data_IF_882759778339
#
_entry.id   IF_882759778339
#
_cell.length_a   1.000
_cell.length_b   1.000
_cell.length_c   1.000
_cell.angle_alpha   90.00
_cell.angle_beta   90.00
_cell.angle_gamma   90.00
#
_symmetry.space_group_name_H-M   'P 1'
#
loop_
_entity.id
_entity.type
_entity.pdbx_description
1 polymer ?
#
# COMPACT_ATOMS: atom_id res chain seq x y z
N UNK A 1 -9.17 -17.68 38.91
CA UNK A 1 -9.91 -17.77 37.31
C UNK A 1 -9.63 -18.75 36.76
N UNK A 2 -10.23 -19.65 35.71
CA UNK A 2 -10.12 -20.62 35.06
C UNK A 2 -10.26 -19.99 33.63
N UNK A 3 -9.45 -19.41 33.09
CA UNK A 3 -9.87 -18.73 31.82
C UNK A 3 -10.39 -19.54 30.69
N UNK A 4 -11.45 -19.39 30.32
CA UNK A 4 -12.39 -20.78 29.82
C UNK A 4 -12.28 -20.89 28.26
N UNK A 5 -11.15 -19.71 27.73
CA UNK A 5 -10.39 -19.81 26.42
C UNK A 5 -9.12 -20.13 25.79
N UNK A 6 -8.78 -20.87 25.38
CA UNK A 6 -6.94 -21.26 25.77
C UNK A 6 -6.49 -20.46 24.60
N UNK A 7 -7.17 -19.34 23.66
CA UNK A 7 -6.80 -18.71 22.49
C UNK A 7 -7.81 -17.26 22.84
N UNK A 8 -7.35 -15.99 22.38
CA UNK A 8 -8.04 -14.73 21.82
C UNK A 8 -7.96 -14.25 20.86
N UNK A 9 -8.71 -13.44 19.98
CA UNK A 9 -8.14 -12.85 18.18
C UNK A 9 -8.69 -11.40 18.55
N UNK A 10 -8.19 -10.47 18.58
CA UNK A 10 -8.63 -9.56 18.42
C UNK A 10 -8.28 -8.42 17.14
N UNK A 11 -9.60 -7.95 16.84
CA UNK A 11 -9.80 -7.54 15.32
C UNK A 11 -10.06 -6.03 15.92
N UNK A 12 -8.79 -5.11 15.05
CA UNK A 12 -9.03 -3.80 14.96
C UNK A 12 -9.55 -2.76 14.00
N UNK A 13 -10.28 -2.07 13.71
CA UNK A 13 -10.58 -1.50 12.99
C UNK A 13 -10.74 0.08 13.04
N UNK A 14 -9.49 0.54 12.35
CA UNK A 14 -9.69 1.83 12.67
C UNK A 14 -10.12 2.89 11.88
N UNK A 15 -10.68 4.32 12.53
CA UNK A 15 -11.60 4.97 12.79
C UNK A 15 -12.83 4.59 12.41
N UNK A 16 -13.47 2.96 13.18
CA UNK A 16 -14.73 2.60 13.45
C UNK A 16 -14.92 3.19 14.46
N UNK A 17 -15.90 4.21 14.76
CA UNK A 17 -16.34 4.47 15.65
C UNK A 17 -18.01 3.90 16.21
N UNK A 18 -18.25 3.27 16.95
CA UNK A 18 -19.04 2.69 17.46
C UNK A 18 -20.80 3.23 17.01
N UNK A 19 -20.83 4.27 16.47
CA UNK A 19 -21.89 4.99 15.67
C UNK A 19 -21.98 4.28 14.54
N UNK A 20 -20.95 4.73 14.10
CA UNK A 20 -20.48 4.19 12.47
C UNK A 20 -21.00 2.46 12.39
N UNK A 21 -20.51 1.28 13.17
CA UNK A 21 -20.44 0.40 13.05
C UNK A 21 -21.89 -0.09 13.54
N UNK A 22 -23.05 0.66 14.58
CA UNK A 22 -24.15 0.30 14.70
C UNK A 22 -24.94 0.66 13.45
N UNK A 23 -24.80 1.95 13.04
CA UNK A 23 -25.61 2.55 11.69
C UNK A 23 -25.95 1.13 10.34
N UNK A 24 -24.46 0.73 9.78
CA UNK A 24 -24.06 -0.26 9.17
C UNK A 24 -24.46 -1.37 9.47
N UNK A 25 -24.50 -1.52 10.61
CA UNK A 25 -24.79 -3.03 11.07
C UNK A 25 -26.38 -3.10 10.93
N UNK A 26 -27.31 -2.00 11.37
CA UNK A 26 -28.67 -1.70 11.42
C UNK A 26 -29.18 -1.59 10.08
N UNK A 27 -28.58 -0.96 8.92
CA UNK A 27 -29.23 -0.90 7.47
C UNK A 27 -28.56 -2.34 6.68
N UNK A 28 -27.77 -3.39 7.68
CA UNK A 28 -27.52 -4.93 7.04
C UNK A 28 -26.12 -4.90 6.42
N UNK A 29 -25.52 -3.68 6.52
CA UNK A 29 -24.16 -3.68 5.48
C UNK A 29 -23.14 -4.80 5.88
N UNK A 30 -23.33 -4.93 7.67
CA UNK A 30 -22.42 -5.45 8.62
C UNK A 30 -23.07 -7.13 8.86
N UNK A 31 -23.67 -7.58 8.12
CA UNK A 31 -24.02 -9.04 9.39
C UNK A 31 -23.61 -9.79 10.02
N UNK A 32 -22.33 -10.01 9.77
CA UNK A 32 -21.41 -10.69 10.53
C UNK A 32 -20.89 -9.99 12.11
N UNK A 33 -20.76 -8.54 12.04
CA UNK A 33 -20.50 -7.50 13.40
C UNK A 33 -22.29 -7.92 14.02
N UNK A 34 -23.40 -7.43 13.19
CA UNK A 34 -24.99 -7.74 13.80
C UNK A 34 -24.67 -8.93 14.92
N UNK A 35 -24.50 -9.93 13.94
CA UNK A 35 -24.56 -11.12 14.57
C UNK A 35 -23.89 -11.52 15.87
N UNK A 36 -22.49 -10.92 15.68
CA UNK A 36 -21.41 -10.43 16.89
C UNK A 36 -22.32 -9.62 18.37
N UNK A 37 -22.42 -8.59 18.20
CA UNK A 37 -23.15 -7.85 18.91
C UNK A 37 -24.40 -8.29 19.22
N UNK A 38 -25.41 -8.77 18.69
CA UNK A 38 -26.41 -9.65 19.40
C UNK A 38 -26.15 -10.88 20.17
N UNK A 39 -24.98 -12.01 19.88
CA UNK A 39 -24.80 -12.68 20.88
C UNK A 39 -23.67 -12.68 22.02
N UNK A 40 -23.05 -11.49 21.75
CA UNK A 40 -21.99 -10.62 22.32
C UNK A 40 -22.31 -9.35 23.48
N UNK A 41 -21.02 -8.62 24.21
CA UNK A 41 -21.28 -7.31 24.90
C UNK A 41 -20.61 -6.23 24.38
N UNK A 42 -21.06 -5.11 23.69
CA UNK A 42 -20.88 -4.44 23.44
C UNK A 42 -20.98 -3.21 23.85
N UNK A 43 -19.76 -1.91 24.03
CA UNK A 43 -20.62 -0.52 24.17
C UNK A 43 -19.68 0.38 23.56
N UNK A 44 -20.02 1.58 23.11
CA UNK A 44 -19.04 2.84 23.00
C UNK A 44 -18.03 3.03 23.75
N UNK A 45 -16.79 3.34 23.38
CA UNK A 45 -15.32 3.60 23.99
C UNK A 45 -15.12 4.75 23.77
N UNK A 46 -14.73 5.48 24.72
CA UNK A 46 -13.45 6.77 25.05
C UNK A 46 -12.13 6.60 24.06
N UNK A 47 -11.97 7.22 23.07
CA UNK A 47 -10.72 6.87 22.77
C UNK A 47 -9.92 7.91 23.49
N UNK A 48 -8.16 8.04 23.15
CA UNK A 48 -7.24 9.00 24.01
C UNK A 48 -7.61 10.04 23.42
N UNK A 49 -7.28 11.30 24.26
CA UNK A 49 -6.47 12.26 23.49
C UNK A 49 -4.83 12.56 23.38
N UNK A 50 -4.29 12.98 22.09
CA UNK A 50 -5.27 13.03 20.96
C UNK A 50 -5.71 11.76 20.19
N UNK A 51 -6.88 12.20 19.82
CA UNK A 51 -7.94 11.08 18.67
C UNK A 51 -7.14 10.46 17.60
N UNK A 52 -5.35 10.35 17.31
CA UNK A 52 -4.88 9.75 16.56
C UNK A 52 -4.48 8.28 16.77
N UNK A 53 -4.37 8.02 15.36
CA UNK A 53 -3.73 6.66 15.36
C UNK A 53 -2.38 5.96 16.21
N UNK A 54 -1.55 6.83 16.36
CA UNK A 54 -0.04 6.32 17.23
C UNK A 54 -0.45 6.47 19.04
N UNK A 55 -1.58 7.39 18.88
CA UNK A 55 -1.91 7.08 20.10
C UNK A 55 -2.56 6.31 21.00
N UNK A 56 -3.98 6.16 20.06
CA UNK A 56 -4.54 5.27 20.24
C UNK A 56 -4.57 3.86 20.18
N UNK A 57 -3.65 3.65 19.25
CA UNK A 57 -3.14 2.11 19.08
C UNK A 57 -2.15 1.39 19.97
N UNK A 58 -1.74 2.74 20.24
CA UNK A 58 -0.74 2.39 21.45
C UNK A 58 -1.17 2.30 22.75
N UNK A 59 -2.11 2.99 23.38
CA UNK A 59 -3.30 2.81 24.51
C UNK A 59 -3.91 1.45 24.19
N UNK A 60 -4.03 0.93 23.38
CA UNK A 60 -4.59 -0.18 22.81
C UNK A 60 -3.68 -1.38 23.59
N UNK A 61 -2.25 -1.43 22.99
CA UNK A 61 -1.60 -2.49 23.27
C UNK A 61 -0.94 -2.73 24.54
N UNK A 62 -0.78 -1.14 25.21
CA UNK A 62 0.18 -1.35 25.88
C UNK A 62 -0.80 -1.09 27.64
N UNK A 63 -2.36 -0.76 27.34
CA UNK A 63 -3.55 -0.35 28.41
C UNK A 63 -2.86 1.15 29.34
N UNK A 64 -1.87 1.46 29.01
CA UNK A 64 -1.55 2.86 29.02
C UNK A 64 -2.21 4.09 28.80
N UNK A 65 -2.03 5.70 29.28
CA UNK A 65 -2.60 6.88 28.52
C UNK A 65 -1.68 7.13 27.99
N UNK A 66 -1.58 8.19 27.04
CA UNK A 66 -0.42 8.71 26.12
C UNK A 66 0.19 9.37 26.75
N UNK A 67 0.06 9.89 28.04
CA UNK A 67 1.08 10.19 29.23
C UNK A 67 1.90 9.97 29.71
N UNK A 68 1.40 8.36 29.81
CA UNK A 68 2.77 7.49 30.10
C UNK A 68 3.01 6.49 29.29
N UNK A 69 2.90 6.67 27.97
CA UNK A 69 3.60 4.91 26.75
C UNK A 69 4.08 6.65 26.02
N UNK A 70 4.16 7.78 25.93
CA UNK A 70 4.79 9.08 25.36
C UNK A 70 4.34 9.64 24.06
N UNK A 71 3.53 8.16 23.10
CA UNK A 71 3.74 8.22 22.18
C UNK A 71 2.31 8.96 21.72
N UNK A 72 2.16 9.93 21.14
CA UNK A 72 1.14 11.39 21.25
C UNK A 72 0.83 11.38 19.65
N UNK A 73 1.60 11.19 18.61
CA UNK A 73 1.24 12.55 17.39
C UNK A 73 1.60 10.96 15.99
N UNK A 74 1.28 11.21 15.17
CA UNK A 74 2.31 10.74 13.45
C UNK A 74 3.97 11.55 13.57
N UNK A 75 3.57 12.68 14.06
CA UNK A 75 4.94 13.44 13.56
C UNK A 75 5.56 14.20 15.36
N UNK A 76 6.42 13.28 16.11
CA UNK A 76 6.56 13.65 17.64
C UNK A 76 7.69 14.31 17.15
N UNK A 77 7.57 15.40 18.23
CA UNK A 77 9.16 16.60 18.04
C UNK A 77 10.11 16.12 19.31
N UNK A 78 10.94 16.17 18.80
CA UNK A 78 12.32 15.39 19.57
C UNK A 78 13.03 16.73 20.51
N UNK A 79 12.32 16.84 21.62
CA UNK A 79 12.85 17.54 22.73
C UNK A 79 14.74 17.90 22.76
N UNK A 80 14.80 19.40 22.19
CA UNK A 80 16.45 19.86 21.84
C UNK A 80 16.69 19.80 20.83
N UNK A 81 15.68 19.34 20.03
CA UNK A 81 15.63 19.42 17.85
C UNK A 81 14.88 20.82 17.46
N UNK A 82 15.31 20.84 16.14
CA UNK A 82 14.55 22.17 15.99
C UNK A 82 13.10 21.41 15.43
N UNK A 83 12.06 22.51 15.56
CA UNK A 83 10.65 21.88 15.61
C UNK A 83 9.83 21.33 14.12
N UNK A 84 11.10 21.58 12.98
CA UNK A 84 10.90 20.74 11.88
C UNK A 84 11.40 19.63 12.39
N UNK A 85 12.15 18.86 12.78
CA UNK A 85 12.60 17.61 13.26
C UNK A 85 11.27 16.98 14.13
N UNK A 86 11.01 15.75 13.38
CA UNK A 86 9.94 14.68 13.95
C UNK A 86 10.72 13.59 13.81
N UNK A 87 10.46 12.97 14.74
CA UNK A 87 10.49 11.48 14.73
C UNK A 87 8.73 11.14 14.35
N UNK A 88 8.81 9.69 13.37
CA UNK A 88 7.57 9.50 13.01
C UNK A 88 7.16 8.05 14.07
N UNK A 89 5.70 8.75 14.96
CA UNK A 89 4.83 7.86 15.66
C UNK A 89 4.56 6.08 15.47
N UNK A 90 4.96 5.75 14.57
CA UNK A 90 5.07 4.42 14.19
C UNK A 90 6.30 3.66 14.44
N UNK A 91 6.83 3.96 15.52
CA UNK A 91 8.03 3.26 15.89
C UNK A 91 7.45 2.80 17.43
N UNK A 92 7.66 1.44 17.88
CA UNK A 92 7.58 0.72 19.01
C UNK A 92 8.82 1.36 20.36
N UNK A 93 9.47 1.86 19.38
CA UNK A 93 10.78 2.29 20.20
C UNK A 93 10.31 3.13 21.39
N UNK A 94 9.09 4.08 20.79
CA UNK A 94 9.09 5.42 21.25
C UNK A 94 8.29 5.33 22.90
N UNK A 95 7.48 3.74 22.83
CA UNK A 95 6.66 3.63 24.13
C UNK A 95 7.91 3.82 25.12
N UNK A 96 7.46 4.15 25.84
CA UNK A 96 7.79 3.75 27.82
C UNK A 96 7.08 2.85 28.42
N UNK A 97 6.18 2.17 28.02
CA UNK A 97 4.93 1.25 28.75
C UNK A 97 4.98 -0.28 27.65
N UNK A 98 4.86 -1.35 28.20
CA UNK A 98 5.15 -2.68 27.99
C UNK A 98 4.07 -2.42 27.25
N UNK A 99 4.54 -3.20 25.85
CA UNK A 99 3.36 -3.85 25.29
C UNK A 99 3.21 -5.47 25.81
N UNK A 100 1.21 -5.78 25.31
CA UNK A 100 0.89 -6.96 25.64
C UNK A 100 1.04 -7.86 25.26
N UNK A 101 1.76 -8.03 24.18
CA UNK A 101 2.15 -9.25 23.39
C UNK A 101 3.67 -9.72 23.65
N UNK A 102 4.45 -8.32 24.48
CA UNK A 102 5.59 -8.81 25.51
C UNK A 102 5.28 -9.43 26.51
N UNK A 103 4.50 -9.21 27.27
CA UNK A 103 3.86 -9.91 28.30
C UNK A 103 3.48 -11.10 27.96
N UNK A 104 2.63 -11.24 26.88
CA UNK A 104 2.07 -12.65 26.97
C UNK A 104 3.42 -13.45 26.37
N UNK A 105 4.22 -13.12 25.75
CA UNK A 105 5.61 -14.37 25.35
C UNK A 105 6.09 -14.50 26.88
N UNK A 106 6.61 -13.53 27.74
CA UNK A 106 7.00 -13.97 29.23
C UNK A 106 6.05 -14.75 29.95
N UNK A 107 4.78 -14.65 29.87
CA UNK A 107 3.68 -15.37 30.31
C UNK A 107 3.57 -17.17 28.97
N UNK A 108 4.82 -16.90 28.10
CA UNK A 108 4.61 -18.58 27.87
C UNK A 108 3.81 -18.74 26.33
N UNK A 109 2.91 -17.64 26.15
CA UNK A 109 2.23 -17.39 24.71
C UNK A 109 2.89 -17.06 23.71
N UNK A 110 2.20 -17.79 22.51
CA UNK A 110 2.75 -17.23 21.31
C UNK A 110 1.80 -16.17 20.59
N UNK A 111 2.22 -14.65 20.83
CA UNK A 111 1.33 -13.85 19.80
C UNK A 111 1.42 -13.88 18.36
N UNK A 112 0.68 -13.38 18.06
CA UNK A 112 0.50 -13.57 16.48
C UNK A 112 -0.23 -12.03 15.44
N UNK A 113 0.55 -11.33 15.49
CA UNK A 113 0.35 -9.74 14.90
C UNK A 113 0.66 -9.58 13.39
N UNK A 114 -0.74 -9.73 12.90
CA UNK A 114 -0.76 -9.05 11.21
C UNK A 114 -1.76 -7.81 11.30
N UNK A 115 -0.73 -7.23 10.92
CA UNK A 115 -0.76 -5.52 10.30
C UNK A 115 -1.29 -4.99 11.47
N UNK A 116 -1.08 -5.32 12.68
CA UNK A 116 -1.71 -4.79 13.94
C UNK A 116 -0.50 -3.36 13.98
N UNK A 117 -0.84 -2.51 14.15
CA UNK A 117 -0.53 -0.77 14.49
C UNK A 117 0.07 -0.67 15.57
N UNK A 118 1.45 0.28 14.84
CA UNK A 118 2.41 0.78 15.69
C UNK A 118 2.94 -0.43 16.40
N UNK A 119 3.17 -1.93 16.29
CA UNK A 119 3.43 -3.02 16.32
C UNK A 119 5.27 -2.94 15.69
N UNK A 120 5.34 -1.71 14.74
CA UNK A 120 6.90 -1.62 13.92
C UNK A 120 7.54 -1.10 14.83
N UNK A 121 9.29 -1.56 14.81
CA UNK A 121 9.72 -2.32 14.40
C UNK A 121 9.41 -3.59 15.20
N UNK A 122 9.26 -4.72 14.65
CA UNK A 122 9.03 -5.71 15.85
C UNK A 122 9.70 -6.32 17.35
N UNK A 123 8.88 -5.77 18.38
CA UNK A 123 9.56 -6.44 19.54
C UNK A 123 9.38 -7.74 20.31
N UNK A 124 8.63 -8.10 19.27
CA UNK A 124 8.16 -10.10 19.63
C UNK A 124 9.45 -10.58 19.13
N UNK A 125 9.72 -11.56 19.91
CA UNK A 125 10.71 -12.92 19.79
C UNK A 125 10.57 -14.09 19.47
N UNK A 126 9.29 -14.49 19.98
CA UNK A 126 9.02 -16.03 19.88
C UNK A 126 7.73 -16.11 18.87
N UNK A 127 7.04 -15.12 18.89
CA UNK A 127 5.78 -14.31 18.28
C UNK A 127 6.15 -14.24 16.61
N UNK A 128 5.05 -14.32 16.24
CA UNK A 128 4.97 -14.12 14.63
C UNK A 128 4.49 -12.79 14.35
N UNK A 129 5.18 -11.78 13.90
CA UNK A 129 4.61 -10.42 13.45
C UNK A 129 4.53 -10.06 11.81
N UNK A 130 3.62 -10.01 11.21
CA UNK A 130 3.63 -9.75 9.64
C UNK A 130 3.06 -8.41 9.34
N UNK A 131 3.69 -7.09 9.51
CA UNK A 131 3.93 -6.21 9.07
C UNK A 131 3.49 -5.45 10.41
N UNK A 132 3.34 -3.84 10.37
CA UNK A 132 3.44 -3.81 11.95
C UNK A 132 3.36 -2.30 11.85
N UNK A 133 3.34 -1.53 10.15
CA UNK A 133 3.72 0.01 10.05
C UNK A 133 1.91 0.93 9.84
N UNK A 134 1.01 -0.37 9.80
CA UNK A 134 -0.03 0.01 9.31
C UNK A 134 -0.78 0.14 8.12
N UNK A 135 -1.38 0.24 7.30
CA UNK A 135 -2.39 0.28 5.96
C UNK A 135 -2.12 2.20 5.65
N UNK A 136 -1.46 2.86 6.31
CA UNK A 136 -1.25 4.24 6.19
C UNK A 136 -0.36 4.15 4.64
N UNK A 137 -0.16 5.69 3.76
CA UNK A 137 0.00 5.58 2.33
C UNK A 137 1.53 5.59 2.43
N UNK A 138 2.04 5.72 3.78
CA UNK A 138 3.71 5.12 3.64
C UNK A 138 4.60 4.11 4.93
N UNK A 139 4.03 2.56 4.03
CA UNK A 139 4.53 1.84 4.86
C UNK A 139 6.39 1.65 4.67
N UNK A 140 6.54 0.99 5.67
CA UNK A 140 8.25 0.47 5.23
C UNK A 140 8.44 -0.13 4.61
N UNK A 141 8.14 -1.06 4.52
CA UNK A 141 8.39 -2.22 3.57
C UNK A 141 7.84 -2.13 1.78
N UNK A 142 7.45 -1.39 1.78
CA UNK A 142 6.69 -0.81 0.33
C UNK A 142 7.83 -0.48 -0.63
N UNK A 143 8.04 -1.03 -2.15
CA UNK A 143 8.85 -0.69 -2.98
C UNK A 143 8.76 0.42 -3.52
N UNK A 144 7.61 0.32 -4.02
CA UNK A 144 6.98 1.26 -5.08
C UNK A 144 5.93 1.73 -4.61
N UNK A 145 5.10 3.13 -4.70
CA UNK A 145 3.96 3.98 -4.94
C UNK A 145 3.13 3.27 -6.04
N UNK A 146 1.81 3.53 -6.24
CA UNK A 146 0.86 3.34 -7.66
C UNK A 146 1.98 4.59 -8.77
N UNK A 147 1.67 4.23 -9.82
CA UNK A 147 2.03 4.95 -10.60
C UNK A 147 0.87 4.98 -11.63
N UNK A 148 0.56 5.97 -12.29
CA UNK A 148 -0.77 6.60 -12.93
C UNK A 148 0.26 7.15 -14.54
N UNK A 149 0.53 6.55 -15.50
CA UNK A 149 1.26 7.09 -16.54
C UNK A 149 0.31 7.67 -17.40
N UNK A 150 0.28 8.83 -18.01
CA UNK A 150 -0.81 9.86 -18.68
C UNK A 150 -0.10 10.72 -20.36
N UNK A 151 -0.67 10.24 -20.90
CA UNK A 151 -0.03 10.93 -22.28
C UNK A 151 -1.44 11.33 -23.13
N UNK A 152 -1.04 12.69 -23.66
CA UNK A 152 -1.86 13.13 -24.87
C UNK A 152 -2.97 14.33 -23.86
N UNK A 153 -4.09 14.32 -24.43
CA UNK A 153 -5.23 14.79 -24.25
C UNK A 153 -5.82 14.25 -22.79
N UNK A 154 -5.27 13.55 -21.88
CA UNK A 154 -6.01 13.08 -20.77
C UNK A 154 -6.17 14.35 -19.95
N UNK A 155 -7.27 13.96 -19.06
CA UNK A 155 -7.66 15.30 -17.65
C UNK A 155 -8.08 14.24 -16.76
N UNK A 156 -7.91 14.19 -15.22
CA UNK A 156 -8.22 14.04 -14.32
C UNK A 156 -9.96 13.55 -14.65
N UNK A 157 -10.44 12.68 -13.71
CA UNK A 157 -11.73 12.70 -13.73
C UNK A 157 -12.41 13.67 -12.70
N UNK A 158 -13.70 13.95 -13.23
CA UNK A 158 -13.91 15.02 -11.79
C UNK A 158 -14.20 14.42 -10.25
N UNK A 159 -13.68 14.56 -9.37
CA UNK A 159 -14.24 14.20 -8.20
C UNK A 159 -15.57 15.70 -7.79
N UNK A 160 -16.96 14.76 -7.18
CA UNK A 160 -17.86 15.68 -6.98
C UNK A 160 -17.08 15.81 -5.47
N UNK A 161 -16.52 15.64 -4.81
CA UNK A 161 -15.93 16.41 -3.79
C UNK A 161 -14.38 16.77 -3.99
N UNK A 162 -14.03 17.79 -3.13
CA UNK A 162 -12.65 17.90 -3.15
C UNK A 162 -12.01 16.95 -1.81
N UNK A 163 -10.86 15.84 -2.42
CA UNK A 163 -10.17 15.44 -1.75
C UNK A 163 -9.00 15.98 -0.76
N UNK A 164 -8.93 16.01 0.27
CA UNK A 164 -7.69 16.42 0.95
C UNK A 164 -6.16 15.81 0.07
N UNK A 165 -5.27 16.58 -0.02
CA UNK A 165 -4.05 15.79 -0.54
C UNK A 165 -3.38 14.95 0.35
N UNK A 166 -3.31 14.74 -0.39
CA UNK A 166 -2.24 13.57 0.72
C UNK A 166 -0.86 14.42 1.41
N UNK A 167 -0.17 15.44 0.50
CA UNK A 167 0.73 16.21 2.05
C UNK A 167 -0.06 16.87 3.25
N UNK A 168 -1.04 16.20 3.58
CA UNK A 168 -1.23 16.80 4.25
C UNK A 168 -1.91 15.78 5.16
N UNK A 169 -1.78 14.43 4.70
CA UNK A 169 -1.31 12.90 5.65
C UNK A 169 -0.68 12.92 6.16
N UNK A 170 -0.86 13.52 7.79
CA UNK A 170 0.37 13.06 8.70
C UNK A 170 1.00 11.89 8.70
N UNK A 171 0.55 10.56 8.10
CA UNK A 171 1.40 9.32 8.23
C UNK A 171 2.10 9.49 6.94
N UNK A 172 1.97 10.33 5.77
CA UNK A 172 2.93 10.07 4.82
C UNK A 172 4.59 10.59 5.22
N UNK A 173 4.99 9.33 4.52
CA UNK A 173 6.57 9.56 4.55
C UNK A 173 7.51 9.97 3.15
N UNK A 174 6.71 10.35 2.29
CA UNK A 174 7.53 10.44 0.47
C UNK A 174 6.25 11.80 0.06
N UNK A 175 7.07 12.28 -1.17
CA UNK A 175 6.30 13.33 -1.73
C UNK A 175 5.42 12.23 -2.60
N UNK A 176 3.94 13.18 -2.76
CA UNK A 176 2.79 12.03 -3.22
C UNK A 176 3.02 12.42 -4.87
N UNK A 177 3.04 12.01 -5.71
CA UNK A 177 2.79 12.63 -7.20
C UNK A 177 1.64 12.00 -7.60
N UNK A 178 0.54 12.56 -8.01
CA UNK A 178 -0.67 12.40 -8.53
C UNK A 178 -0.66 11.33 -10.13
N UNK A 179 0.26 11.67 -10.74
CA UNK A 179 0.50 11.17 -12.37
C UNK A 179 1.52 11.21 -13.02
N UNK A 180 2.13 9.82 -13.14
CA UNK A 180 3.61 9.87 -14.38
C UNK A 180 2.82 10.62 -15.62
N UNK A 181 3.28 12.19 -15.89
CA UNK A 181 3.07 12.85 -17.69
C UNK A 181 3.93 11.71 -18.47
N UNK A 182 3.89 11.09 -19.45
CA UNK A 182 5.02 10.61 -20.62
C UNK A 182 4.31 11.09 -21.37
N UNK A 183 5.80 10.51 -23.13
CA UNK A 183 4.98 11.52 -23.91
C UNK A 183 4.96 9.83 -25.27
N UNK A 184 4.04 9.84 -26.05
CA UNK A 184 3.94 8.69 -26.70
C UNK A 184 4.55 9.08 -27.96
N UNK A 185 6.11 8.81 -28.27
CA UNK A 185 6.74 8.89 -29.28
C UNK A 185 6.70 7.66 -30.92
N UNK A 186 7.47 8.26 -31.96
CA UNK A 186 7.24 6.82 -33.11
C UNK A 186 8.43 6.32 -32.61
N UNK A 187 8.43 4.46 -32.23
CA UNK A 187 9.30 3.50 -32.11
C UNK A 187 10.25 3.37 -32.87
N UNK A 188 11.45 3.83 -32.51
CA UNK A 188 12.93 4.23 -33.22
C UNK A 188 14.58 2.96 -32.28
N UNK A 189 14.64 2.22 -33.34
CA UNK A 189 15.65 1.26 -32.52
C UNK A 189 15.45 0.30 -32.02
N UNK A 190 13.96 0.07 -32.45
CA UNK A 190 13.37 -1.58 -31.62
C UNK A 190 13.84 -2.74 -32.24
N UNK A 191 14.20 -3.89 -31.73
CA UNK A 191 14.16 -5.11 -32.14
C UNK A 191 12.28 -5.75 -32.06
N UNK A 192 12.31 -6.38 -32.78
CA UNK A 192 11.17 -7.26 -32.94
C UNK A 192 9.65 -6.62 -32.84
N UNK A 193 9.49 -5.46 -33.23
CA UNK A 193 8.39 -4.65 -32.87
C UNK A 193 7.05 -5.77 -33.52
N UNK A 194 5.66 -5.37 -32.75
CA UNK A 194 4.50 -6.40 -32.86
C UNK A 194 3.48 -5.79 -34.72
N UNK A 195 3.20 -6.64 -34.70
CA UNK A 195 2.89 -6.52 -36.16
C UNK A 195 1.34 -5.11 -36.31
N UNK A 196 1.64 -4.18 -36.84
CA UNK A 196 0.77 -3.07 -36.51
C UNK A 196 -0.31 -2.10 -37.38
N UNK A 197 -1.45 -1.63 -37.62
CA UNK A 197 -1.65 -1.46 -38.95
C UNK A 197 -1.19 0.26 -38.32
N UNK A 198 -0.69 0.50 -37.82
CA UNK A 198 -0.02 1.97 -37.37
C UNK A 198 1.15 2.06 -37.06
N UNK A 199 1.44 3.22 -37.84
CA UNK A 199 3.30 3.45 -36.92
C UNK A 199 3.24 3.11 -35.44
N UNK A 200 4.03 2.23 -34.87
CA UNK A 200 4.18 1.47 -33.78
C UNK A 200 4.65 3.34 -32.55
N UNK A 201 3.89 3.63 -31.73
CA UNK A 201 4.69 4.17 -30.56
C UNK A 201 5.32 3.63 -29.64
N UNK A 202 6.16 4.15 -29.10
CA UNK A 202 6.83 4.18 -27.81
C UNK A 202 6.46 4.90 -26.69
N UNK A 203 6.45 4.16 -25.48
CA UNK A 203 6.47 5.00 -24.36
C UNK A 203 7.55 4.72 -23.59
N UNK A 204 8.61 5.38 -22.39
CA UNK A 204 9.04 5.01 -21.57
C UNK A 204 7.96 4.90 -20.01
N UNK A 205 8.09 3.90 -19.32
CA UNK A 205 7.26 3.76 -18.25
C UNK A 205 8.23 3.90 -16.72
N UNK A 206 8.75 4.82 -16.25
CA UNK A 206 10.14 4.67 -15.14
C UNK A 206 8.81 4.51 -13.91
N UNK A 207 9.20 3.11 -13.10
CA UNK A 207 8.70 2.60 -12.05
C UNK A 207 9.61 3.52 -10.89
N UNK A 208 9.68 4.53 -10.04
CA UNK A 208 10.19 5.06 -8.98
C UNK A 208 10.47 4.04 -7.83
N UNK A 209 11.08 3.62 -7.22
CA UNK A 209 11.40 2.86 -5.72
C UNK A 209 11.43 3.91 -4.61
N UNK A 210 10.51 3.91 -3.61
CA UNK A 210 10.41 5.12 -2.56
C UNK A 210 11.52 5.29 -2.45
N UNK A 211 11.84 6.89 -2.11
CA UNK A 211 12.81 7.81 -2.18
C UNK A 211 11.63 8.65 -0.86
N UNK A 212 11.96 8.24 0.75
CA UNK A 212 11.20 8.96 1.97
C UNK A 212 12.21 9.98 2.42
N UNK A 213 11.76 10.82 2.48
CA UNK A 213 12.24 12.57 3.30
C UNK A 213 13.17 12.83 4.50
N UNK A 214 12.43 11.61 5.19
CA UNK A 214 13.15 11.22 6.73
C UNK A 214 14.09 10.78 6.63
N UNK A 215 15.57 11.26 7.64
CA UNK A 215 16.39 10.70 8.13
C UNK A 215 16.68 9.50 9.02
N UNK A 216 15.13 9.75 9.83
CA UNK A 216 15.30 8.44 10.90
C UNK A 216 14.35 7.50 10.46
N UNK A 217 13.82 7.22 9.44
CA UNK A 217 13.79 5.81 8.64
C UNK A 217 14.88 5.43 8.30
N UNK A 218 14.74 4.10 8.67
CA UNK A 218 16.14 3.08 8.82
C UNK A 218 15.80 2.71 7.10
N UNK A 219 15.23 2.84 6.33
CA UNK A 219 15.05 2.48 4.79
C UNK A 219 14.40 3.30 3.93
N UNK A 220 14.62 3.58 2.69
CA UNK A 220 14.23 4.15 1.55
C UNK A 220 14.72 5.52 1.28
N UNK A 221 16.22 5.73 1.61
CA UNK A 221 16.78 6.95 1.38
C UNK A 221 16.93 7.38 -0.47
N UNK A 222 17.11 6.54 -1.22
CA UNK A 222 17.37 6.32 -2.09
C UNK A 222 17.14 5.35 -2.82
N UNK A 223 15.75 5.12 -4.00
CA UNK A 223 15.47 4.17 -4.81
C UNK A 223 16.27 4.47 -6.16
N UNK A 224 16.46 3.49 -6.92
CA UNK A 224 17.15 3.61 -8.02
C UNK A 224 16.08 3.21 -8.92
N UNK A 225 15.38 4.47 -10.03
CA UNK A 225 14.97 4.01 -11.04
C UNK A 225 14.92 3.17 -11.54
N UNK A 226 13.66 2.43 -12.24
CA UNK A 226 13.57 1.21 -13.05
C UNK A 226 13.08 1.57 -14.03
N UNK A 227 13.45 1.45 -15.52
CA UNK A 227 12.42 1.88 -16.82
C UNK A 227 11.87 0.44 -17.34
N UNK A 228 10.35 0.52 -17.40
CA UNK A 228 9.94 -0.34 -18.69
C UNK A 228 9.94 0.32 -19.99
N UNK A 229 9.16 -0.25 -20.88
CA UNK A 229 9.04 0.23 -22.07
C UNK A 229 7.92 -0.46 -22.74
N UNK A 230 6.93 0.22 -22.96
CA UNK A 230 5.60 0.56 -23.55
C UNK A 230 5.48 0.36 -25.49
N UNK A 231 5.12 -0.32 -25.58
CA UNK A 231 5.02 -0.42 -27.61
C UNK A 231 3.23 -0.02 -27.79
N UNK A 232 3.04 1.15 -27.95
CA UNK A 232 1.34 1.58 -28.18
C UNK A 232 1.41 1.24 -29.94
N UNK A 233 0.03 0.24 -30.51
CA UNK A 233 0.50 -0.27 -31.60
C UNK A 233 -1.16 -0.28 -32.44
N UNK A 234 -1.36 -0.70 -33.19
CA UNK A 234 -3.21 -1.09 -33.90
C UNK A 234 -3.26 -2.39 -34.71
N UNK A 235 -3.80 -3.18 -34.25
CA UNK A 235 -4.60 -4.21 -34.54
C UNK A 235 -5.45 -4.47 -35.06
N UNK A 236 -6.57 -3.23 -34.95
CA UNK A 236 -7.78 -2.80 -35.86
C UNK A 236 -8.05 -1.80 -36.78
N UNK A 237 -8.31 -0.87 -36.54
CA UNK A 237 -8.68 0.53 -37.59
C UNK A 237 -7.75 1.61 -36.83
N UNK A 238 -7.39 1.18 -35.41
CA UNK A 238 -7.10 2.66 -34.55
C UNK A 238 -5.86 2.18 -33.56
N UNK A 239 -5.22 2.69 -32.51
CA UNK A 239 -4.60 2.20 -31.70
C UNK A 239 -5.70 1.36 -30.81
N UNK A 240 -5.29 0.38 -30.18
CA UNK A 240 -5.94 -0.27 -29.38
C UNK A 240 -5.14 -1.44 -28.54
N UNK A 241 -3.58 -1.72 -28.53
CA UNK A 241 -3.07 -2.44 -27.86
C UNK A 241 -1.77 -2.02 -27.19
N UNK A 242 -1.41 -2.18 -26.27
CA UNK A 242 -0.30 -1.21 -25.09
C UNK A 242 0.64 -2.93 -24.95
N UNK A 243 2.10 -2.63 -25.26
CA UNK A 243 2.81 -4.05 -25.02
C UNK A 243 4.12 -3.55 -24.36
N UNK A 244 4.37 -4.03 -23.29
CA UNK A 244 4.83 -3.43 -22.35
C UNK A 244 6.70 -4.31 -22.34
N UNK A 245 7.35 -4.02 -22.09
CA UNK A 245 8.80 -4.81 -21.84
C UNK A 245 9.58 -4.14 -21.09
N UNK A 246 10.64 -5.30 -20.77
CA UNK A 246 11.65 -5.53 -19.99
C UNK A 246 12.76 -4.07 -20.69
N UNK A 247 13.22 -4.30 -22.07
CA UNK A 247 13.98 -3.45 -23.10
C UNK A 247 12.98 -3.11 -24.12
N UNK A 248 14.08 -2.18 -25.03
CA UNK A 248 13.67 -1.97 -26.21
C UNK A 248 13.97 -3.52 -27.39
N UNK A 249 13.29 -4.37 -26.75
CA UNK A 249 13.31 -5.66 -27.58
C UNK A 249 11.89 -6.16 -27.58
N UNK A 250 11.34 -6.02 -28.29
CA UNK A 250 9.60 -6.72 -28.34
C UNK A 250 9.25 -8.43 -27.78
N UNK A 251 10.14 -9.15 -28.00
CA UNK A 251 10.45 -10.68 -27.46
C UNK A 251 10.73 -10.45 -26.15
N UNK A 252 10.57 -9.39 -25.31
CA UNK A 252 11.44 -9.26 -24.23
C UNK A 252 10.05 -8.94 -23.80
N UNK A 253 8.83 -9.20 -23.52
CA UNK A 253 7.60 -9.09 -23.55
C UNK A 253 7.10 -9.73 -21.90
N UNK A 254 6.81 -8.61 -21.17
CA UNK A 254 5.99 -9.11 -19.32
C UNK A 254 4.33 -9.35 -19.93
N UNK A 255 3.85 -8.26 -20.84
CA UNK A 255 2.71 -8.43 -21.45
C UNK A 255 2.07 -7.41 -22.19
N UNK A 256 1.12 -7.74 -22.70
CA UNK A 256 0.17 -7.58 -24.09
C UNK A 256 -0.98 -7.26 -23.69
N UNK A 257 -1.60 -5.47 -23.75
CA UNK A 257 -3.06 -5.41 -23.13
C UNK A 257 -3.75 -4.52 -24.24
N UNK A 258 -5.15 -5.20 -23.88
CA UNK A 258 -5.50 -4.08 -24.69
C UNK A 258 -6.58 -3.21 -23.32
N UNK A 259 -7.52 -2.25 -23.81
CA UNK A 259 -8.00 -1.20 -22.69
C UNK A 259 -9.28 -2.29 -21.70
N UNK A 260 -8.92 -2.00 -20.42
CA UNK A 260 -9.72 -2.75 -19.50
C UNK A 260 -8.77 -3.95 -18.62
N UNK A 261 -8.01 -4.63 -19.73
CA UNK A 261 -7.11 -5.30 -19.47
C UNK A 261 -6.19 -5.18 -18.27
N UNK A 262 -5.97 -6.08 -17.35
CA UNK A 262 -4.90 -6.37 -16.62
C UNK A 262 -3.62 -7.22 -17.09
N UNK A 263 -2.49 -7.09 -16.86
CA UNK A 263 -1.97 -7.95 -16.47
C UNK A 263 -1.79 -9.01 -15.84
N UNK A 264 -1.26 -10.17 -15.66
CA UNK A 264 -0.81 -11.28 -14.60
C UNK A 264 0.43 -10.72 -13.54
N UNK A 265 0.07 -10.72 -12.49
CA UNK A 265 0.94 -10.88 -11.70
C UNK A 265 2.67 -10.81 -12.05
N UNK A 266 3.95 -10.01 -12.15
CA UNK A 266 5.12 -10.87 -12.61
C UNK A 266 6.02 -10.37 -11.13
N UNK A 267 7.16 -11.24 -10.55
CA UNK A 267 8.14 -10.83 -9.45
C UNK A 267 9.33 -10.27 -10.60
N UNK A 268 9.52 -8.57 -9.88
CA UNK A 268 10.65 -8.48 -10.85
C UNK A 268 11.74 -7.59 -9.46
N UNK A 269 12.74 -7.20 -10.02
CA UNK A 269 14.01 -7.39 -9.13
C UNK A 269 13.95 -5.27 -9.18
N UNK A 270 14.10 -4.54 -7.39
CA UNK A 270 14.39 -3.28 -7.33
C UNK A 270 15.28 -3.17 -5.76
N UNK A 271 16.03 -2.11 -6.34
CA UNK A 271 16.84 -1.55 -5.20
C UNK A 271 16.75 -0.10 -4.87
N UNK A 272 16.38 -0.23 -3.60
CA UNK A 272 16.96 1.10 -2.63
C UNK A 272 17.45 0.44 -1.64
N UNK A 273 18.09 1.92 -1.27
CA UNK A 273 19.96 2.21 -0.45
C UNK A 273 21.32 1.22 -1.01
N UNK A 274 20.95 0.96 -2.07
CA UNK A 274 21.98 -0.12 -2.36
C UNK A 274 21.56 -1.34 -2.53
N UNK A 275 20.47 -2.16 -1.71
CA UNK A 275 19.93 -3.03 -1.32
C UNK A 275 18.90 -3.73 -2.53
N UNK A 276 19.02 -4.92 -2.92
CA UNK A 276 18.42 -5.90 -4.00
C UNK A 276 17.14 -5.75 -3.37
N UNK A 277 16.06 -6.07 -3.62
CA UNK A 277 14.74 -7.22 -2.68
C UNK A 277 13.85 -7.21 -4.52
N UNK A 278 13.39 -8.00 -4.52
CA UNK A 278 12.08 -8.47 -5.56
C UNK A 278 10.73 -8.17 -5.05
N UNK A 279 9.76 -7.43 -5.92
CA UNK A 279 8.58 -6.88 -5.39
C UNK A 279 7.45 -6.92 -6.59
N UNK A 280 6.46 -7.54 -6.65
CA UNK A 280 5.22 -7.81 -7.07
C UNK A 280 4.51 -6.40 -7.92
N UNK A 281 5.18 -6.80 -9.74
CA UNK A 281 4.27 -5.79 -10.28
C UNK A 281 3.16 -6.19 -11.19
N UNK A 282 2.24 -5.37 -11.41
CA UNK A 282 0.60 -5.55 -12.30
C UNK A 282 0.48 -4.49 -13.07
N UNK A 283 -0.38 -4.28 -13.85
CA UNK A 283 -0.50 -3.31 -14.60
C UNK A 283 -1.91 -3.30 -15.26
N UNK A 284 -2.49 -2.19 -15.66
CA UNK A 284 -3.68 -2.63 -15.99
C UNK A 284 -4.04 -1.21 -17.11
N UNK A 285 -4.17 -1.32 -18.72
CA UNK A 285 -4.63 -0.41 -19.62
C UNK A 285 -6.01 0.26 -19.25
N UNK A 286 -6.00 1.74 -18.89
CA UNK A 286 -7.27 2.08 -18.36
C UNK A 286 -7.66 3.18 -19.44
N UNK A 287 -6.89 3.58 -20.14
CA UNK A 287 -7.47 4.50 -21.08
C UNK A 287 -6.33 4.11 -22.38
N UNK A 288 -6.93 4.43 -23.64
CA UNK A 288 -6.44 4.35 -25.13
C UNK A 288 -7.30 4.76 -25.80
N UNK A 289 -6.60 5.89 -26.74
CA UNK A 289 -7.88 6.64 -28.05
C UNK A 289 -7.23 5.25 -29.10
N UNK A 290 -8.07 5.52 -29.82
CA UNK A 290 -7.79 5.10 -31.60
C UNK A 290 -6.86 5.94 -32.51
N UNK A 291 -6.73 7.56 -31.73
CA UNK A 291 -5.28 8.39 -32.33
C UNK A 291 -4.67 8.22 -31.58
N UNK A 292 -4.32 7.62 -30.21
CA UNK A 292 -3.68 7.76 -29.04
C UNK A 292 -3.14 9.02 -28.81
N UNK A 293 -4.38 9.98 -28.84
CA UNK A 293 -4.09 11.15 -28.47
C UNK A 293 -4.87 11.40 -26.66
N UNK A 294 -4.96 10.12 -26.63
CA UNK A 294 -5.05 10.19 -24.48
C UNK A 294 -4.73 8.46 -24.58
N UNK A 295 -3.70 8.22 -23.66
CA UNK A 295 -3.58 7.24 -23.04
C UNK A 295 -3.05 7.10 -21.34
N UNK A 296 -3.82 6.46 -20.61
CA UNK A 296 -3.49 5.77 -19.01
C UNK A 296 -3.14 4.51 -18.84
N UNK A 297 -2.03 4.07 -18.19
CA UNK A 297 -1.89 2.78 -17.96
C UNK A 297 -1.24 2.90 -16.48
N UNK A 298 -1.77 1.76 -15.53
CA UNK A 298 -2.01 2.18 -14.41
C UNK A 298 -1.20 0.92 -13.83
N UNK A 299 -0.08 0.90 -12.46
CA UNK A 299 0.43 0.32 -11.58
C UNK A 299 0.31 0.65 -10.76
N UNK A 300 0.01 -0.81 -9.69
CA UNK A 300 -0.79 -0.24 -8.39
C UNK A 300 0.69 -0.52 -7.44
N UNK A 301 0.06 -0.61 -6.11
CA UNK A 301 1.49 -0.34 -5.02
C UNK A 301 2.53 -1.76 -4.92
N UNK A 302 3.78 -1.60 -5.32
CA UNK A 302 4.45 -2.43 -5.34
C UNK A 302 5.23 -3.17 -4.00
N UNK A 303 4.43 -4.06 -3.95
CA UNK A 303 4.77 -4.71 -2.67
C UNK A 303 5.59 -5.61 -2.35
N UNK A 304 7.18 -6.18 -1.50
CA UNK A 304 8.07 -6.93 -1.86
C UNK A 304 7.38 -8.22 -1.13
N UNK A 305 7.90 -9.42 -1.95
CA UNK A 305 7.91 -10.90 -1.76
C UNK A 305 8.57 -11.16 -0.25
N UNK A 306 9.40 -10.21 0.13
CA UNK A 306 10.34 -10.54 1.72
C UNK A 306 10.04 -9.95 2.42
N UNK A 307 10.80 -10.02 3.73
CA UNK A 307 11.25 -9.02 4.55
C UNK A 307 10.53 -7.85 5.14
N UNK A 308 9.15 -8.52 5.45
CA UNK A 308 8.30 -7.67 5.90
C UNK A 308 7.48 -8.37 7.09
N UNK A 309 8.41 -8.96 7.51
CA UNK A 309 7.95 -10.24 9.12
C UNK A 309 8.81 -10.49 9.81
N UNK A 310 8.57 -11.01 11.29
CA UNK A 310 9.43 -11.36 11.88
C UNK A 310 8.59 -13.35 12.27
N UNK A 311 9.20 -14.02 12.62
CA UNK A 311 11.09 -14.09 11.65
C UNK A 311 10.22 -13.85 10.31
N UNK A 312 11.05 -13.80 9.32
CA UNK A 312 11.64 -13.29 7.79
C UNK A 312 11.60 -14.62 7.37
N UNK A 313 11.04 -16.07 7.58
CA UNK A 313 10.48 -17.14 6.97
C UNK A 313 9.55 -16.84 6.65
N UNK A 314 8.05 -16.40 7.56
CA UNK A 314 6.99 -16.14 7.76
C UNK A 314 6.79 -15.67 6.00
N UNK A 315 7.65 -14.24 5.75
CA UNK A 315 6.90 -14.04 4.77
C UNK A 315 6.88 -14.56 2.99
N UNK A 316 8.26 -15.73 3.19
CA UNK A 316 8.07 -16.83 2.26
C UNK A 316 6.84 -17.50 2.28
N UNK A 317 6.33 -18.44 3.04
CA UNK A 317 5.23 -19.48 3.83
C UNK A 317 4.52 -18.63 3.00
N UNK A 318 4.00 -17.30 3.11
CA UNK A 318 3.00 -16.39 2.75
C UNK A 318 2.90 -16.67 1.31
N UNK A 319 3.96 -16.29 1.02
CA UNK A 319 4.15 -15.54 -0.71
C UNK A 319 4.18 -17.22 -1.96
N UNK A 320 4.36 -18.19 -1.35
CA UNK A 320 4.02 -20.24 -1.62
C UNK A 320 2.72 -20.54 -1.38
N UNK A 321 1.90 -20.11 -0.51
CA UNK A 321 0.97 -20.60 0.24
C UNK A 321 -0.38 -19.37 -0.17
N UNK A 322 0.16 -18.52 -0.33
CA UNK A 322 -1.35 -17.13 -0.52
C UNK A 322 -0.88 -16.26 -1.36
N UNK A 323 0.51 -15.87 -1.80
CA UNK A 323 0.75 -15.09 -2.85
C UNK A 323 1.10 -14.06 -2.54
N UNK A 324 0.88 -12.97 -3.58
CA UNK A 324 1.24 -11.48 -3.25
C UNK A 324 -0.04 -10.84 -3.06
N UNK A 325 -0.21 -9.70 -2.03
CA UNK A 325 -0.96 -8.92 -2.03
C UNK A 325 -0.87 -7.15 -2.42
N UNK A 326 -1.83 -6.77 -1.92
CA UNK A 326 -1.76 -5.06 -1.88
C UNK A 326 -2.16 -4.95 -0.14
N UNK A 327 -1.17 -3.84 -0.17
CA UNK A 327 -1.12 -3.43 1.49
C UNK A 327 -2.13 -2.07 1.71
N UNK A 328 -2.22 -1.37 0.26
CA UNK A 328 -3.36 -0.21 -0.14
C UNK A 328 -4.00 -0.83 -0.88
N UNK A 329 -5.17 -1.29 -1.18
CA UNK A 329 -5.80 -1.01 -2.44
C UNK A 329 -6.24 0.43 -3.25
N UNK A 330 -5.01 1.13 -3.56
CA UNK A 330 -5.13 2.80 -3.48
C UNK A 330 -6.54 3.44 -3.35
N UNK A 331 -6.48 3.51 -1.84
CA UNK A 331 -6.92 4.94 -1.50
C UNK A 331 -6.88 6.07 -1.88
N UNK A 332 -5.07 6.27 -2.03
CA UNK A 332 -4.47 7.44 -2.70
C UNK A 332 -4.69 8.06 -4.23
N UNK A 333 -5.58 6.67 -5.17
CA UNK A 333 -6.06 7.61 -6.09
C UNK A 333 -7.84 7.29 -6.28
N UNK A 334 -7.98 7.19 -5.53
CA UNK A 334 -9.51 7.59 -5.59
C UNK A 334 -9.59 8.95 -6.34
N UNK A 335 -10.73 9.07 -7.55
CA UNK A 335 -10.50 10.21 -8.53
C UNK A 335 -9.99 9.98 -9.35
N UNK A 336 -8.47 9.47 -9.31
CA UNK A 336 -7.50 9.39 -10.27
C UNK A 336 -7.75 8.83 -11.14
N UNK A 337 -7.97 7.51 -10.76
CA UNK A 337 -8.30 5.85 -11.65
C UNK A 337 -9.63 6.06 -11.77
N UNK A 338 -10.17 5.07 -12.66
CA UNK A 338 -11.67 4.88 -12.69
C UNK A 338 -12.33 4.32 -11.83
N UNK A 339 -13.30 3.96 -11.37
CA UNK A 339 -13.77 3.26 -10.09
C UNK A 339 -14.03 1.74 -10.28
N UNK A 340 -13.88 1.40 -11.47
CA UNK A 340 -14.01 -0.12 -11.77
C UNK A 340 -12.76 -0.60 -11.57
N UNK A 341 -11.54 0.02 -12.15
CA UNK A 341 -9.95 -0.17 -11.82
C UNK A 341 -10.25 -0.25 -10.27
N UNK A 342 -10.41 0.59 -9.20
CA UNK A 342 -10.16 0.77 -7.85
C UNK A 342 -11.19 -0.18 -7.26
N UNK A 343 -12.45 -0.46 -7.35
CA UNK A 343 -13.30 -1.89 -7.32
C UNK A 343 -12.39 -3.42 -7.19
N UNK A 344 -11.86 -3.41 -8.35
CA UNK A 344 -11.29 -4.44 -8.75
C UNK A 344 -9.56 -4.61 -8.01
N UNK A 345 -9.29 -3.60 -7.73
CA UNK A 345 -8.26 -3.74 -6.54
C UNK A 345 -8.62 -4.12 -5.06
N UNK A 346 -9.78 -3.32 -4.58
CA UNK A 346 -10.75 -3.85 -3.70
C UNK A 346 -11.08 -4.92 -3.36
N UNK A 347 -11.71 -5.71 -4.74
CA UNK A 347 -11.75 -7.24 -4.67
C UNK A 347 -10.57 -8.11 -4.59
N UNK A 348 -9.19 -7.46 -4.90
CA UNK A 348 -8.30 -8.68 -5.20
C UNK A 348 -7.54 -8.79 -3.71
N UNK A 349 -7.84 -7.30 -3.02
CA UNK A 349 -7.52 -7.20 -1.16
C UNK A 349 -8.46 -8.07 -0.72
N UNK A 350 -9.87 -8.02 -0.58
CA UNK A 350 -10.49 -9.30 0.20
C UNK A 350 -10.30 -10.54 -0.30
N UNK A 351 -9.84 -11.04 -1.66
CA UNK A 351 -9.76 -12.30 -1.63
C UNK A 351 -8.65 -13.24 -1.27
N UNK A 352 -7.72 -11.97 -1.25
CA UNK A 352 -6.07 -12.45 -0.40
C UNK A 352 -5.93 -12.01 0.78
#
# INVERSE_FOLDING_TARGET
MRIPAKRAIVIGMDGASMELVRNMAAEGHMPNLAALMKQGGWRPMIGVFPTLTPPGWTALSTGSWPGTHRVMDFNIHKPGKRLDQTEWGINTRLSQSEYMWNTFERAGKMPILVKWEMSWPPTVKKGIQVEGTGPGVSNHHQIAGYHLFVAGKWAPRRLVAQRDPETLDPSALQTVREFDPVELVEARGWRNLPKSNKPVQEVELTIRPLARGRGDMNRGKKGTPKPYYGLVYAKGSGYDRVRICKSRNGTLMLTDLGVGEWSDWWLDGFEIDGKRGRGYVRTKLITLTKSADAFELFFPQIWPNSGYTKPLSVAKEIDENVGNFLQNPMRDALGLIDDDTYFELLEFHHQR
#
